data_IF_335772608234
#
_entry.id   IF_335772608234
#
_cell.length_a   1.000
_cell.length_b   1.000
_cell.length_c   1.000
_cell.angle_alpha   90.00
_cell.angle_beta   90.00
_cell.angle_gamma   90.00
#
_symmetry.space_group_name_H-M   'P 1'
#
loop_
_entity.id
_entity.type
_entity.pdbx_description
1 polymer ?
#
# COMPACT_ATOMS: atom_id res chain seq x y z
N UNK A 1 14.16 -3.99 -10.39
CA UNK A 1 14.13 -2.90 -10.21
C UNK A 1 13.74 -1.87 -11.43
N UNK A 2 11.76 -2.50 -11.87
CA UNK A 2 11.62 -1.67 -12.90
C UNK A 2 11.61 -0.13 -13.03
N UNK A 3 11.78 0.25 -14.22
CA UNK A 3 11.58 1.63 -13.51
C UNK A 3 10.05 1.93 -14.43
N UNK A 4 9.84 2.90 -13.27
CA UNK A 4 8.26 3.45 -13.21
C UNK A 4 8.12 4.73 -13.26
N UNK A 5 7.76 5.52 -13.64
CA UNK A 5 7.13 7.35 -13.40
C UNK A 5 5.82 7.21 -12.87
N UNK A 6 5.85 9.03 -12.50
CA UNK A 6 4.55 9.13 -12.36
C UNK A 6 3.73 9.01 -12.87
N UNK A 7 4.30 9.83 -13.96
CA UNK A 7 3.06 10.12 -15.69
C UNK A 7 2.19 8.61 -15.50
N UNK A 8 3.41 7.63 -15.91
CA UNK A 8 2.53 5.94 -16.03
C UNK A 8 1.61 5.98 -15.09
N UNK A 9 1.60 6.71 -14.05
CA UNK A 9 0.08 6.61 -13.04
C UNK A 9 -0.70 7.43 -13.23
N UNK A 10 -0.59 8.46 -13.54
CA UNK A 10 -1.57 10.08 -13.80
C UNK A 10 -2.62 9.75 -14.50
N UNK A 11 -3.31 8.82 -15.18
CA UNK A 11 -4.06 8.14 -16.26
C UNK A 11 -5.03 7.80 -15.20
N UNK A 12 -4.44 6.77 -14.03
CA UNK A 12 -5.78 6.20 -12.98
C UNK A 12 -6.04 6.57 -12.12
N UNK A 13 -5.63 7.63 -11.73
CA UNK A 13 -5.94 9.04 -10.17
C UNK A 13 -5.77 10.20 -11.24
N UNK A 14 -6.77 10.83 -9.94
CA UNK A 14 -7.25 12.75 -10.57
C UNK A 14 -6.10 13.42 -9.53
N UNK A 15 -5.03 13.04 -8.48
CA UNK A 15 -4.43 13.63 -8.04
C UNK A 15 -2.87 12.87 -7.68
N UNK A 16 -1.76 13.87 -7.78
CA UNK A 16 -0.21 12.85 -7.40
C UNK A 16 -0.80 12.64 -5.25
N UNK A 17 -0.90 13.06 -5.10
CA UNK A 17 -1.44 13.36 -3.57
C UNK A 17 -2.36 12.18 -3.31
N UNK A 18 -3.53 11.26 -4.12
CA UNK A 18 -4.13 10.87 -4.38
C UNK A 18 -3.27 9.36 -4.50
N UNK A 19 -2.43 9.20 -5.24
CA UNK A 19 -1.56 8.48 -5.90
C UNK A 19 -0.70 7.59 -4.46
N UNK A 20 -0.37 9.11 -4.05
CA UNK A 20 0.75 8.47 -2.43
C UNK A 20 -0.13 7.99 -1.87
N UNK A 21 -1.71 8.37 -1.18
CA UNK A 21 -2.20 7.44 -0.31
C UNK A 21 -2.53 6.23 -0.93
N UNK A 22 -2.87 6.03 -1.99
CA UNK A 22 -3.58 4.29 -2.56
C UNK A 22 -2.16 3.66 -2.65
N UNK A 23 -0.43 4.13 -3.59
CA UNK A 23 -0.15 3.52 -3.37
C UNK A 23 0.88 3.10 -2.05
N UNK A 24 0.68 3.77 -1.12
CA UNK A 24 1.35 3.37 0.18
C UNK A 24 0.27 2.54 0.87
N UNK A 25 -0.83 2.56 0.65
CA UNK A 25 -2.13 1.99 1.36
C UNK A 25 -1.66 0.68 0.66
N UNK A 26 -1.40 0.66 -0.44
CA UNK A 26 -1.56 -0.79 -0.98
C UNK A 26 0.02 -1.25 -0.92
N UNK A 27 1.02 -0.66 -0.81
CA UNK A 27 2.33 -0.88 -0.01
C UNK A 27 2.62 -1.83 0.57
N UNK A 28 1.41 -0.96 1.62
CA UNK A 28 1.55 -2.09 3.25
C UNK A 28 0.58 -3.25 3.21
N UNK A 29 -0.04 -3.17 2.27
CA UNK A 29 -0.68 -4.64 1.94
C UNK A 29 -0.21 -5.57 1.62
N UNK A 30 0.60 -5.56 0.27
CA UNK A 30 1.84 -6.04 0.28
C UNK A 30 2.52 -7.16 1.40
N UNK A 31 3.67 -5.87 2.05
CA UNK A 31 4.41 -6.08 2.70
C UNK A 31 3.50 -6.99 3.99
N UNK A 32 1.92 -6.87 3.86
CA UNK A 32 1.71 -7.61 4.93
C UNK A 32 1.31 -9.10 4.44
N UNK A 33 1.71 -9.66 3.16
CA UNK A 33 1.49 -10.41 2.11
C UNK A 33 0.33 -10.96 1.44
N UNK A 34 -0.37 -9.89 1.33
CA UNK A 34 -1.53 -9.55 0.16
C UNK A 34 -0.61 -10.07 -1.06
N UNK A 35 -1.36 -10.75 -1.93
CA UNK A 35 -1.27 -11.48 -3.05
C UNK A 35 -0.99 -9.75 -4.01
N UNK A 36 -0.18 -9.75 -5.10
CA UNK A 36 0.49 -8.76 -6.08
C UNK A 36 -0.22 -9.27 -7.22
N UNK A 37 -0.88 -8.31 -7.44
CA UNK A 37 -1.61 -8.42 -9.15
C UNK A 37 -0.83 -8.73 -10.32
N UNK A 38 0.51 -8.37 -10.08
CA UNK A 38 1.54 -8.02 -11.57
C UNK A 38 2.12 -8.88 -10.68
N UNK A 39 3.65 -9.40 -11.56
CA UNK A 39 4.44 -10.27 -11.44
C UNK A 39 6.05 -9.16 -10.99
N UNK A 40 6.09 -10.20 -9.90
CA UNK A 40 7.29 -10.26 -8.63
C UNK A 40 9.04 -9.76 -9.69
N UNK A 41 9.42 -8.45 -9.75
CA UNK A 41 10.76 -8.38 -10.89
C UNK A 41 11.68 -7.71 -9.63
N UNK A 42 11.90 -8.58 -8.26
CA UNK A 42 12.75 -8.27 -6.91
C UNK A 42 12.40 -6.58 -6.73
N UNK A 43 11.24 -6.27 -7.43
CA UNK A 43 10.70 -4.86 -6.99
C UNK A 43 10.30 -4.65 -5.62
N UNK A 44 10.88 -3.80 -5.06
CA UNK A 44 10.14 -3.45 -3.26
C UNK A 44 8.58 -3.53 -3.68
N UNK A 45 7.70 -3.51 -2.42
CA UNK A 45 6.26 -3.55 -2.47
C UNK A 45 5.97 -2.36 -3.22
N UNK A 46 6.22 -1.22 -2.95
CA UNK A 46 5.91 0.21 -2.79
C UNK A 46 6.13 0.32 -5.00
N UNK A 47 7.00 -0.40 -5.49
CA UNK A 47 6.87 -0.03 -6.74
C UNK A 47 6.66 -1.06 -7.38
N UNK A 48 6.00 -2.13 -6.86
CA UNK A 48 4.96 -3.13 -7.31
C UNK A 48 3.26 -2.53 -7.36
N UNK A 49 3.11 -1.92 -5.98
CA UNK A 49 1.72 -0.94 -5.74
C UNK A 49 1.67 -0.35 -7.39
N UNK A 50 2.76 0.61 -7.41
CA UNK A 50 2.66 1.34 -8.46
C UNK A 50 2.58 1.01 -9.93
N UNK A 51 3.04 0.36 -9.96
CA UNK A 51 2.77 -0.73 -11.58
C UNK A 51 1.52 -1.24 -11.23
N UNK A 52 0.97 -1.89 -10.54
CA UNK A 52 -0.94 -1.95 -10.25
C UNK A 52 -1.45 -1.22 -10.19
N UNK A 53 -1.59 0.07 -9.86
CA UNK A 53 -2.00 1.39 -10.35
C UNK A 53 -2.43 1.92 -11.41
N UNK A 54 -0.95 1.84 -12.27
CA UNK A 54 -0.80 2.20 -13.51
C UNK A 54 -1.31 1.29 -14.54
N UNK A 55 -1.25 -0.30 -14.30
CA UNK A 55 -1.96 -1.02 -15.08
C UNK A 55 -3.99 -1.00 -14.55
N UNK A 56 -4.21 0.13 -13.58
CA UNK A 56 -5.44 -0.16 -13.20
C UNK A 56 -6.21 -1.28 -12.55
N UNK A 57 -5.43 -1.76 -11.91
CA UNK A 57 -5.37 -3.14 -11.63
C UNK A 57 -6.02 -2.73 -10.00
N UNK A 58 -5.31 -1.14 -9.55
CA UNK A 58 -5.67 -1.15 -7.88
C UNK A 58 -6.24 0.41 -7.83
N UNK A 59 -7.36 0.73 -7.58
CA UNK A 59 -7.82 2.37 -7.67
C UNK A 59 -7.46 2.72 -6.23
N UNK A 60 -8.77 4.08 -6.41
CA UNK A 60 -9.40 4.63 -5.22
C UNK A 60 -9.93 4.32 -3.88
N UNK A 61 -10.58 2.73 -4.54
CA UNK A 61 -11.62 1.99 -3.65
C UNK A 61 -10.79 1.60 -2.47
N UNK A 62 -9.53 1.06 -2.84
CA UNK A 62 -8.72 0.61 -1.56
C UNK A 62 -8.49 1.67 -0.27
N UNK A 63 -8.98 2.36 -0.46
CA UNK A 63 -8.70 3.61 0.53
C UNK A 63 -10.03 3.59 1.97
N UNK A 64 -10.93 3.09 1.26
CA UNK A 64 -12.00 2.73 1.58
C UNK A 64 -12.68 1.66 2.66
N UNK A 65 -11.04 0.29 1.89
CA UNK A 65 -11.33 -0.93 2.87
C UNK A 65 -10.88 -0.87 4.15
N UNK A 66 -11.12 -1.13 5.12
CA UNK A 66 -10.85 -0.99 6.55
C UNK A 66 -10.37 -2.77 6.61
N UNK A 67 -9.07 -2.85 6.69
CA UNK A 67 -8.62 -4.32 7.01
C UNK A 67 -8.52 -4.49 8.21
N UNK A 68 -9.35 -5.86 8.92
CA UNK A 68 -9.87 -6.02 10.28
C UNK A 68 -8.24 -6.36 10.84
N UNK A 69 -7.20 -7.25 10.06
CA UNK A 69 -5.72 -7.24 10.45
C UNK A 69 -4.98 -6.23 11.33
N UNK A 70 -5.43 -4.57 10.36
CA UNK A 70 -4.49 -3.60 10.99
C UNK A 70 -5.15 -2.71 12.10
N UNK A 71 -6.76 -2.99 12.38
CA UNK A 71 -6.52 -2.87 13.52
C UNK A 71 -6.13 -3.85 14.55
N UNK A 72 -5.47 -5.06 14.60
CA UNK A 72 -5.49 -5.65 15.45
C UNK A 72 -3.90 -5.54 15.51
N UNK A 73 -2.97 -5.41 14.44
CA UNK A 73 -1.69 -4.90 14.52
C UNK A 73 -1.73 -3.82 15.18
N UNK A 74 -2.78 -2.52 15.41
CA UNK A 74 -2.45 -1.12 16.12
C UNK A 74 -3.06 -1.68 17.82
N UNK A 75 -3.80 -2.94 17.93
CA UNK A 75 -3.92 -3.26 19.51
C UNK A 75 -3.09 -4.05 19.29
N UNK A 76 -1.61 -4.28 18.63
CA UNK A 76 -0.61 -4.96 19.04
C UNK A 76 0.32 -4.16 19.75
N UNK A 77 0.22 -3.11 19.35
CA UNK A 77 1.15 -1.93 20.61
C UNK A 77 0.19 -2.23 21.96
N UNK A 78 1.39 -3.16 22.37
CA UNK A 78 0.27 -3.85 23.44
C UNK A 78 0.35 -2.72 24.84
N UNK A 79 -1.22 -2.77 25.40
CA UNK A 79 -0.67 -1.91 26.86
C UNK A 79 0.85 -2.20 27.84
N UNK A 80 1.41 -3.11 26.61
CA UNK A 80 2.80 -3.70 27.38
C UNK A 80 3.97 -2.49 27.75
N UNK A 81 3.84 -1.69 26.65
CA UNK A 81 5.00 -0.56 26.18
C UNK A 81 4.49 0.66 27.32
N UNK A 82 3.03 0.67 27.24
CA UNK A 82 2.54 1.85 28.05
C UNK A 82 2.97 1.60 29.53
N UNK A 83 2.99 0.13 30.52
CA UNK A 83 3.07 -0.11 31.82
C UNK A 83 4.67 -0.35 32.24
N UNK A 84 5.17 -0.57 30.62
CA UNK A 84 6.90 -0.14 31.01
C UNK A 84 8.10 1.49 31.19
N UNK A 85 6.43 2.47 30.48
CA UNK A 85 7.01 4.17 30.77
C UNK A 85 6.43 4.60 31.80
N UNK A 86 5.21 4.01 32.72
CA UNK A 86 5.31 4.48 33.52
C UNK A 86 5.87 3.94 35.17
#
# INVERSE_FOLDING_TARGET
>A
MARITIEDCMGQVESRFQLVLIAAKRARELYMGAEALVDWENDKPTVVALREIAEGKIDASILNKVNAREHAQESLVGEEELRQAL
#
